data_IF_370863021292
#
_entry.id   IF_370863021292
#
_cell.length_a   1.000
_cell.length_b   1.000
_cell.length_c   1.000
_cell.angle_alpha   90.00
_cell.angle_beta   90.00
_cell.angle_gamma   90.00
#
_symmetry.space_group_name_H-M   'P 1'
#
loop_
_entity.id
_entity.type
_entity.pdbx_description
1 polymer ?
#
# COMPACT_ATOMS: atom_id res chain seq x y z
N UNK A 1 -0.74 -14.32 -34.41
CA UNK A 1 -0.90 -15.99 -34.37
C UNK A 1 -0.69 -16.02 -32.43
N UNK A 2 -0.45 -17.08 -32.16
CA UNK A 2 -0.02 -17.47 -30.60
C UNK A 2 -1.01 -16.80 -29.57
N UNK A 3 -1.73 -15.71 -30.12
CA UNK A 3 -1.86 -14.61 -29.22
C UNK A 3 -3.24 -14.70 -27.92
N UNK A 4 -3.60 -14.52 -26.99
CA UNK A 4 -4.79 -14.25 -26.40
C UNK A 4 -6.14 -14.50 -26.95
N UNK A 5 -6.19 -13.71 -28.05
CA UNK A 5 -7.38 -13.26 -28.78
C UNK A 5 -7.39 -15.01 -29.57
N UNK A 6 -6.31 -15.19 -30.11
CA UNK A 6 -6.42 -16.64 -30.70
C UNK A 6 -6.56 -17.61 -29.95
N UNK A 7 -6.33 -17.74 -28.52
CA UNK A 7 -6.56 -18.53 -27.72
C UNK A 7 -7.83 -18.45 -27.05
N UNK A 8 -8.22 -17.41 -26.65
CA UNK A 8 -10.28 -17.60 -26.38
C UNK A 8 -10.86 -17.80 -27.20
N UNK A 9 -10.71 -18.15 -28.73
CA UNK A 9 -11.31 -18.65 -30.02
C UNK A 9 -11.16 -20.38 -29.98
N UNK A 10 -9.98 -21.14 -29.00
CA UNK A 10 -9.33 -22.15 -29.62
C UNK A 10 -8.64 -22.20 -30.85
N UNK A 11 -8.37 -21.15 -31.07
CA UNK A 11 -7.31 -21.19 -32.47
C UNK A 11 -5.94 -21.06 -31.73
N UNK A 12 -4.88 -20.98 -32.93
CA UNK A 12 -3.16 -20.84 -33.01
C UNK A 12 -3.24 -19.55 -34.18
N UNK A 13 -3.99 -19.93 -34.73
CA UNK A 13 -3.55 -18.62 -35.75
C UNK A 13 -2.20 -18.76 -36.85
N UNK A 14 -1.76 -18.18 -37.47
CA UNK A 14 -0.69 -18.63 -38.43
C UNK A 14 0.91 -18.41 -37.64
N UNK A 15 0.91 -16.42 -38.03
CA UNK A 15 2.25 -16.35 -37.98
C UNK A 15 1.91 -15.26 -36.31
N UNK A 16 2.85 -15.92 -35.61
CA UNK A 16 2.90 -14.98 -34.06
C UNK A 16 3.60 -13.76 -34.36
N UNK A 17 3.56 -12.78 -33.12
CA UNK A 17 4.76 -11.85 -33.03
C UNK A 17 6.20 -11.72 -33.08
N UNK A 18 7.01 -11.33 -33.52
CA UNK A 18 8.44 -11.68 -32.97
C UNK A 18 9.15 -10.50 -33.34
N UNK A 19 10.68 -10.61 -33.09
CA UNK A 19 11.22 -9.33 -33.04
C UNK A 19 11.47 -8.94 -33.98
N UNK A 20 11.29 -8.39 -35.03
CA UNK A 20 11.54 -8.06 -36.52
C UNK A 20 12.58 -7.05 -36.38
N UNK A 21 13.03 -6.24 -35.63
CA UNK A 21 14.02 -5.12 -36.08
C UNK A 21 14.79 -4.76 -34.41
N UNK A 22 16.08 -5.61 -33.94
CA UNK A 22 16.49 -5.60 -32.87
C UNK A 22 17.03 -4.24 -32.78
N UNK A 23 17.85 -3.47 -33.82
CA UNK A 23 17.91 -2.24 -33.34
C UNK A 23 16.89 -0.88 -33.20
N UNK A 24 15.90 -1.35 -34.00
CA UNK A 24 14.60 -0.55 -33.14
C UNK A 24 14.13 -0.90 -31.68
N UNK A 25 14.40 -1.58 -31.40
CA UNK A 25 14.09 -1.98 -29.91
C UNK A 25 14.68 -1.43 -29.15
N UNK A 26 16.09 -1.77 -29.28
CA UNK A 26 17.60 -1.17 -29.12
C UNK A 26 17.38 0.54 -28.85
N UNK A 27 17.09 1.21 -29.72
CA UNK A 27 17.09 2.65 -29.93
C UNK A 27 15.46 2.86 -29.44
N UNK A 28 14.68 2.37 -29.08
CA UNK A 28 13.49 2.35 -28.25
C UNK A 28 13.98 2.44 -26.91
N UNK A 29 14.25 1.62 -26.31
CA UNK A 29 14.28 1.46 -25.04
C UNK A 29 15.74 2.54 -24.78
N UNK A 30 16.59 3.19 -25.52
CA UNK A 30 17.51 4.37 -24.74
C UNK A 30 16.47 5.55 -25.02
N UNK A 31 15.36 6.00 -26.47
CA UNK A 31 14.87 6.65 -25.75
C UNK A 31 13.97 6.79 -24.85
N UNK A 32 13.87 5.95 -24.55
CA UNK A 32 12.61 6.35 -23.23
C UNK A 32 13.12 6.81 -21.97
N UNK A 33 14.51 5.93 -22.24
CA UNK A 33 14.95 6.11 -20.97
C UNK A 33 15.05 7.52 -20.88
N UNK A 34 15.82 8.48 -21.77
CA UNK A 34 15.80 9.68 -22.22
C UNK A 34 14.69 10.41 -21.91
N UNK A 35 13.36 9.68 -22.53
CA UNK A 35 12.42 10.84 -22.26
C UNK A 35 11.75 10.70 -20.59
N UNK A 36 11.84 9.75 -20.29
CA UNK A 36 11.67 9.40 -18.45
C UNK A 36 12.53 10.43 -17.49
N UNK A 37 14.25 10.89 -18.22
CA UNK A 37 14.99 11.50 -17.10
C UNK A 37 15.02 12.74 -17.41
N UNK A 38 14.04 13.16 -18.81
CA UNK A 38 13.64 14.47 -18.75
C UNK A 38 12.15 14.86 -18.54
N UNK A 39 11.77 13.83 -17.60
CA UNK A 39 10.06 14.18 -17.19
C UNK A 39 9.06 14.66 -18.52
N UNK A 40 9.50 14.04 -19.73
CA UNK A 40 8.59 13.99 -21.20
C UNK A 40 7.30 13.06 -20.70
N UNK A 41 7.92 11.98 -20.07
CA UNK A 41 6.71 11.29 -19.80
C UNK A 41 5.87 11.27 -18.99
N UNK A 42 3.98 11.89 -19.02
CA UNK A 42 3.37 10.88 -17.92
C UNK A 42 2.66 9.89 -17.61
N UNK A 43 2.83 8.74 -18.47
CA UNK A 43 2.71 7.41 -18.18
C UNK A 43 3.22 6.38 -19.05
N UNK A 44 3.60 5.24 -18.89
CA UNK A 44 3.84 4.16 -19.88
C UNK A 44 3.40 2.87 -19.69
N UNK A 45 2.97 2.40 -20.43
CA UNK A 45 2.34 0.65 -20.53
C UNK A 45 2.95 0.33 -21.70
N UNK A 46 3.33 -1.49 -21.68
CA UNK A 46 3.73 -1.71 -22.89
C UNK A 46 2.81 -2.54 -23.59
N UNK A 47 2.88 -3.18 -24.40
CA UNK A 47 1.92 -3.90 -24.96
C UNK A 47 2.41 -5.62 -25.20
N UNK A 48 1.56 -6.44 -24.54
CA UNK A 48 1.82 -7.83 -24.42
C UNK A 48 0.63 -8.71 -24.41
N UNK A 49 0.37 -9.19 -23.47
CA UNK A 49 -0.94 -10.20 -23.52
C UNK A 49 -2.41 -9.40 -24.16
N UNK A 50 -3.08 -10.07 -24.92
CA UNK A 50 -3.95 -9.17 -25.59
C UNK A 50 -3.66 -7.62 -26.22
N UNK A 51 -3.11 -7.35 -26.71
CA UNK A 51 -2.26 -6.56 -27.42
C UNK A 51 -2.66 -5.22 -27.25
N UNK A 52 -2.56 -3.81 -27.93
CA UNK A 52 -3.02 -2.69 -28.15
C UNK A 52 -4.14 -2.31 -27.08
N UNK A 53 -5.25 -3.12 -26.76
CA UNK A 53 -6.45 -3.35 -26.47
C UNK A 53 -6.81 -3.52 -25.09
N UNK A 54 -5.64 -4.27 -24.57
CA UNK A 54 -5.67 -4.61 -23.01
C UNK A 54 -4.86 -3.39 -22.97
N UNK A 55 -3.82 -3.26 -23.13
CA UNK A 55 -2.48 -1.56 -22.88
C UNK A 55 -3.72 -0.19 -22.27
N UNK A 56 -4.19 -0.31 -23.24
CA UNK A 56 -5.22 0.85 -23.10
C UNK A 56 -6.13 0.83 -21.95
N UNK A 57 -7.00 -0.05 -21.83
CA UNK A 57 -7.61 -0.20 -20.65
C UNK A 57 -7.15 -0.32 -19.49
N UNK A 58 -6.21 -1.18 -19.63
CA UNK A 58 -5.21 -0.95 -18.38
C UNK A 58 -4.73 0.53 -17.43
N UNK A 59 -4.56 1.23 -18.85
CA UNK A 59 -3.99 2.71 -18.52
C UNK A 59 -5.21 3.34 -17.86
N UNK A 60 -6.10 2.96 -18.82
CA UNK A 60 -7.68 3.86 -18.28
C UNK A 60 -8.38 3.30 -17.05
N UNK A 61 -7.92 2.30 -16.73
CA UNK A 61 -8.22 1.49 -15.68
C UNK A 61 -7.55 2.12 -14.08
N UNK A 62 -6.39 2.26 -14.56
CA UNK A 62 -5.05 3.03 -13.80
C UNK A 62 -5.13 4.12 -13.72
N UNK A 63 -5.47 4.82 -14.32
CA UNK A 63 -5.92 6.68 -14.78
C UNK A 63 -7.50 6.74 -14.26
N UNK A 64 -8.23 6.17 -14.12
CA UNK A 64 -9.85 5.88 -13.84
C UNK A 64 -10.73 7.15 -14.92
N UNK A 65 -10.12 7.20 -15.68
CA UNK A 65 -10.30 8.22 -16.68
C UNK A 65 -10.81 7.30 -18.50
N UNK A 66 -11.86 7.49 -19.07
CA UNK A 66 -11.88 7.73 -20.40
C UNK A 66 -11.03 7.85 -21.65
N UNK A 67 -10.95 7.02 -23.14
CA UNK A 67 -9.66 7.07 -23.72
C UNK A 67 -10.81 7.69 -25.04
N UNK A 68 -10.70 8.29 -26.16
CA UNK A 68 -10.49 8.21 -27.55
C UNK A 68 -9.60 8.04 -28.42
N UNK A 69 -9.31 6.91 -28.91
CA UNK A 69 -8.66 6.41 -29.58
C UNK A 69 -9.24 6.47 -30.89
N UNK A 70 -8.13 6.23 -31.62
CA UNK A 70 -7.89 6.27 -33.37
C UNK A 70 -6.99 5.00 -33.70
N UNK A 71 -7.48 4.51 -35.18
CA UNK A 71 -6.97 3.59 -35.51
C UNK A 71 -6.30 3.25 -36.88
N UNK A 72 -7.02 4.80 -37.44
CA UNK A 72 -6.59 4.46 -39.02
C UNK A 72 -4.57 4.68 -39.59
N UNK A 73 -4.45 4.99 -37.98
CA UNK A 73 -2.78 4.77 -38.63
C UNK A 73 -1.87 3.38 -38.10
N UNK A 74 -2.33 2.43 -38.04
CA UNK A 74 -2.53 1.45 -37.32
C UNK A 74 -2.11 0.25 -38.14
N UNK A 75 -2.96 0.42 -39.49
CA UNK A 75 -3.31 -0.18 -40.75
C UNK A 75 -4.52 -0.26 -40.60
N UNK A 76 -5.61 -1.75 -42.13
CA UNK A 76 -6.28 -1.71 -42.47
C UNK A 76 -7.09 -2.58 -41.60
N UNK A 77 -6.59 -3.38 -40.76
CA UNK A 77 -7.68 -4.39 -40.28
C UNK A 77 -7.78 -3.63 -38.44
N UNK A 78 -8.95 -3.19 -37.85
CA UNK A 78 -8.91 -2.85 -36.62
C UNK A 78 -8.83 -4.26 -35.60
N UNK A 79 -9.21 -5.45 -36.10
CA UNK A 79 -8.81 -6.57 -34.94
C UNK A 79 -7.29 -6.40 -35.12
N UNK A 80 -6.33 -6.40 -36.00
CA UNK A 80 -4.59 -6.98 -36.15
C UNK A 80 -4.49 -5.63 -35.33
N UNK A 81 -4.78 -4.29 -35.29
CA UNK A 81 -4.40 -3.31 -34.79
C UNK A 81 -4.43 -3.32 -33.32
N UNK A 82 -5.41 -3.77 -32.86
CA UNK A 82 -5.83 -3.58 -31.28
C UNK A 82 -5.53 -5.08 -30.44
N UNK A 83 -5.43 -5.89 -31.40
CA UNK A 83 -5.09 -7.69 -30.55
C UNK A 83 -3.95 -8.21 -31.02
N UNK A 84 -2.75 -7.66 -31.80
CA UNK A 84 -1.54 -8.23 -32.21
C UNK A 84 -1.01 -7.80 -30.98
N UNK A 85 -0.07 -8.81 -30.58
CA UNK A 85 0.82 -8.74 -29.52
C UNK A 85 2.31 -8.55 -30.01
N UNK A 86 2.58 -7.67 -30.62
CA UNK A 86 3.60 -7.26 -31.70
C UNK A 86 5.01 -6.55 -29.87
N UNK A 87 5.88 -6.35 -30.26
CA UNK A 87 6.40 -5.87 -28.60
C UNK A 87 6.18 -3.83 -29.14
N UNK A 88 5.97 -3.29 -27.91
CA UNK A 88 5.83 -1.66 -28.57
C UNK A 88 5.28 -1.25 -26.62
N UNK A 89 5.01 0.04 -26.38
CA UNK A 89 4.32 1.01 -25.68
C UNK A 89 3.58 1.79 -25.89
N UNK A 90 1.98 1.82 -25.03
CA UNK A 90 1.97 3.08 -25.08
C UNK A 90 2.23 4.21 -24.15
N UNK A 91 2.66 5.30 -24.86
CA UNK A 91 3.37 6.62 -23.65
C UNK A 91 2.35 7.66 -23.76
N UNK A 92 1.87 8.29 -22.71
CA UNK A 92 1.31 9.50 -22.35
C UNK A 92 2.10 10.60 -22.24
N UNK A 93 2.12 11.30 -23.21
CA UNK A 93 2.99 12.98 -23.30
C UNK A 93 2.32 14.13 -23.08
N UNK A 94 2.80 15.50 -22.43
CA UNK A 94 1.63 16.52 -22.43
C UNK A 94 1.59 16.55 -24.09
N UNK A 95 0.02 17.67 -24.35
CA UNK A 95 -0.28 17.55 -25.47
C UNK A 95 0.66 18.95 -26.31
N UNK A 96 1.66 19.83 -25.66
CA UNK A 96 2.38 20.40 -25.64
C UNK A 96 3.87 19.94 -26.24
N UNK A 97 4.16 18.58 -25.82
CA UNK A 97 5.67 18.05 -25.84
C UNK A 97 5.24 16.97 -27.05
N UNK A 98 3.97 17.00 -27.78
CA UNK A 98 4.19 16.04 -29.14
C UNK A 98 4.61 16.03 -30.03
N UNK A 99 5.03 17.18 -30.78
CA UNK A 99 6.15 17.77 -31.43
C UNK A 99 7.08 16.94 -31.81
N UNK A 100 7.60 17.77 -30.30
CA UNK A 100 9.39 17.62 -29.81
C UNK A 100 9.20 16.03 -29.83
N UNK A 101 8.52 15.51 -28.94
CA UNK A 101 8.36 13.62 -28.78
C UNK A 101 8.67 12.63 -29.95
N UNK A 102 7.98 13.14 -30.94
CA UNK A 102 7.76 12.76 -32.32
C UNK A 102 8.97 13.21 -33.12
N UNK A 103 9.10 13.94 -33.08
CA UNK A 103 10.71 14.36 -33.44
C UNK A 103 11.78 13.53 -33.11
N UNK A 104 12.01 13.54 -31.65
CA UNK A 104 12.88 12.78 -31.53
C UNK A 104 12.72 11.22 -31.65
N UNK A 105 11.60 10.72 -31.76
CA UNK A 105 11.73 9.34 -32.03
C UNK A 105 11.91 8.81 -33.29
N UNK A 106 11.30 9.74 -34.34
CA UNK A 106 12.37 9.89 -35.96
C UNK A 106 13.76 10.10 -35.80
N UNK A 107 14.38 11.21 -34.87
CA UNK A 107 15.45 11.34 -35.08
C UNK A 107 16.36 9.56 -34.74
N UNK A 108 15.78 9.08 -33.55
CA UNK A 108 16.82 7.81 -33.37
C UNK A 108 16.06 6.37 -34.45
N UNK A 109 15.58 7.05 -35.40
CA UNK A 109 14.76 6.05 -36.67
C UNK A 109 13.97 5.15 -36.00
N UNK A 110 12.64 5.77 -35.33
CA UNK A 110 11.74 5.50 -34.99
C UNK A 110 10.31 5.78 -35.34
N UNK A 111 10.65 6.86 -36.39
CA UNK A 111 9.44 7.43 -37.27
C UNK A 111 8.53 6.64 -37.32
N UNK A 112 8.39 5.21 -38.05
CA UNK A 112 7.69 4.52 -38.38
C UNK A 112 6.98 3.19 -37.84
N UNK A 113 7.34 3.38 -36.41
CA UNK A 113 6.74 2.95 -35.49
C UNK A 113 6.23 4.05 -34.59
N UNK A 114 5.96 4.97 -34.89
CA UNK A 114 5.54 6.03 -34.19
C UNK A 114 4.17 6.81 -34.34
N UNK A 115 2.91 6.46 -33.93
CA UNK A 115 1.93 6.69 -33.74
C UNK A 115 1.49 7.73 -33.02
N UNK A 116 0.18 8.73 -33.28
CA UNK A 116 -0.40 9.00 -32.28
C UNK A 116 -1.96 8.69 -32.32
N UNK A 117 -2.35 7.90 -31.24
CA UNK A 117 -3.37 7.47 -31.21
C UNK A 117 -4.73 7.42 -30.54
N UNK A 118 -3.96 8.71 -30.08
CA UNK A 118 -5.88 9.61 -29.06
C UNK A 118 -5.18 10.32 -27.88
N UNK A 119 -6.40 10.48 -27.37
CA UNK A 119 -5.96 11.21 -25.79
C UNK A 119 -6.78 10.80 -24.82
N UNK A 120 -6.80 10.59 -23.48
CA UNK A 120 -8.06 10.80 -22.43
C UNK A 120 -9.28 11.57 -22.46
N UNK A 121 -10.61 10.91 -21.94
CA UNK A 121 -11.91 11.59 -22.07
C UNK A 121 -12.33 11.77 -20.59
N UNK A 122 -12.82 12.99 -20.64
CA UNK A 122 -13.52 13.23 -19.46
C UNK A 122 -15.01 12.96 -18.80
N UNK A 123 -14.77 11.41 -19.65
CA UNK A 123 -15.94 10.43 -19.41
C UNK A 123 -15.57 8.99 -18.92
N UNK A 124 -16.15 8.04 -18.71
CA UNK A 124 -16.34 6.63 -18.06
C UNK A 124 -15.97 5.67 -19.13
N UNK A 125 -16.01 6.62 -20.87
CA UNK A 125 -16.33 5.58 -21.93
C UNK A 125 -14.83 5.46 -22.58
N UNK A 126 -14.19 4.16 -23.31
CA UNK A 126 -13.23 3.75 -24.11
C UNK A 126 -14.04 3.66 -25.29
N UNK A 127 -13.21 4.84 -26.18
CA UNK A 127 -13.97 4.65 -27.86
C UNK A 127 -12.78 4.64 -28.71
N UNK A 128 -13.20 3.24 -29.45
CA UNK A 128 -11.97 3.08 -30.52
C UNK A 128 -12.77 2.80 -31.95
N UNK A 129 -11.96 4.15 -33.12
CA UNK A 129 -12.44 4.58 -33.95
C UNK A 129 -11.51 4.01 -35.33
N UNK A 130 -11.81 3.87 -36.30
CA UNK A 130 -11.20 3.74 -37.88
C UNK A 130 -12.11 4.08 -38.75
N UNK A 131 -11.43 4.68 -39.59
CA UNK A 131 -12.41 5.70 -41.09
C UNK A 131 -13.58 6.43 -40.40
N UNK A 132 -13.34 7.04 -39.33
CA UNK A 132 -14.42 7.64 -38.79
C UNK A 132 -15.67 7.25 -38.20
N UNK A 133 -15.41 5.95 -38.03
CA UNK A 133 -16.75 4.56 -37.50
C UNK A 133 -16.21 4.50 -36.00
N UNK A 134 -16.96 4.24 -35.24
CA UNK A 134 -16.86 3.79 -33.84
C UNK A 134 -16.99 2.14 -34.60
N UNK A 135 -15.29 1.36 -34.02
CA UNK A 135 -15.37 0.09 -33.94
C UNK A 135 -15.75 -1.11 -33.14
N UNK A 136 -15.18 -0.24 -31.66
CA UNK A 136 -15.93 -0.81 -30.39
C UNK A 136 -15.65 0.20 -29.50
N UNK A 137 -16.53 0.14 -28.60
CA UNK A 137 -16.69 0.81 -27.29
C UNK A 137 -17.79 0.64 -26.58
N UNK A 138 -17.36 0.83 -25.36
CA UNK A 138 -17.70 0.91 -23.99
C UNK A 138 -17.47 1.72 -22.37
N UNK A 139 -18.45 1.46 -21.40
CA UNK A 139 -17.68 1.88 -20.26
C UNK A 139 -16.85 1.40 -19.58
N UNK A 140 -15.39 2.05 -18.61
CA UNK A 140 -14.31 1.52 -18.57
C UNK A 140 -14.85 0.54 -17.57
N UNK A 141 -16.17 0.83 -16.02
CA UNK A 141 -16.61 0.26 -15.16
C UNK A 141 -16.67 -1.39 -15.86
N UNK A 142 -17.39 -1.41 -16.75
CA UNK A 142 -17.84 -2.63 -17.42
C UNK A 142 -16.87 -3.65 -17.66
N UNK A 143 -15.68 -2.98 -18.53
CA UNK A 143 -14.42 -4.05 -18.86
C UNK A 143 -13.56 -4.15 -17.40
N UNK A 144 -13.38 -2.98 -16.89
CA UNK A 144 -12.61 -3.32 -15.68
C UNK A 144 -12.93 -4.54 -15.07
N UNK A 145 -14.52 -4.09 -14.43
CA UNK A 145 -15.22 -5.57 -13.85
C UNK A 145 -15.02 -6.66 -14.89
N UNK A 146 -14.49 -6.76 -16.13
CA UNK A 146 -14.63 -8.17 -16.79
C UNK A 146 -13.31 -8.93 -16.43
N UNK A 147 -12.47 -7.29 -16.37
CA UNK A 147 -10.76 -8.27 -16.50
C UNK A 147 -10.87 -8.47 -14.81
N UNK A 148 -11.62 -7.80 -13.85
CA UNK A 148 -10.98 -8.17 -12.24
C UNK A 148 -12.07 -9.73 -12.15
N UNK A 149 -12.72 -9.86 -12.99
CA UNK A 149 -13.61 -10.96 -12.59
C UNK A 149 -13.14 -12.38 -12.37
N UNK A 150 -11.94 -13.04 -12.73
CA UNK A 150 -10.63 -13.81 -13.05
C UNK A 150 -10.85 -13.85 -11.21
N UNK A 151 -10.12 -12.96 -11.12
CA UNK A 151 -9.71 -12.64 -9.23
C UNK A 151 -10.78 -12.94 -8.71
N UNK A 152 -11.91 -12.05 -8.86
CA UNK A 152 -13.07 -12.12 -7.78
C UNK A 152 -13.52 -13.57 -7.93
N UNK A 153 -13.53 -14.54 -8.75
CA UNK A 153 -14.02 -15.68 -8.30
C UNK A 153 -13.10 -16.49 -7.92
N UNK A 154 -11.36 -16.30 -8.28
CA UNK A 154 -10.72 -16.77 -7.45
C UNK A 154 -10.51 -16.66 -5.87
N UNK A 155 -10.45 -15.04 -5.51
CA UNK A 155 -10.82 -14.81 -4.45
C UNK A 155 -11.86 -15.20 -3.38
N UNK A 156 -13.53 -15.30 -4.24
CA UNK A 156 -14.55 -15.47 -3.50
C UNK A 156 -14.55 -17.53 -3.18
N UNK A 157 -13.43 -18.50 -4.41
CA UNK A 157 -13.43 -19.98 -4.00
C UNK A 157 -12.08 -20.20 -2.78
N UNK A 158 -11.31 -19.23 -2.39
CA UNK A 158 -10.66 -19.42 -1.42
C UNK A 158 -10.39 -18.38 -0.13
N UNK A 159 -10.85 -17.39 -0.07
CA UNK A 159 -11.27 -16.60 0.98
C UNK A 159 -12.48 -16.32 1.50
N UNK A 160 -13.02 -15.31 2.31
CA UNK A 160 -14.43 -15.35 2.50
C UNK A 160 -15.12 -14.42 1.61
N UNK A 161 -15.89 -15.45 1.05
CA UNK A 161 -16.64 -14.66 -0.38
C UNK A 161 -17.72 -13.53 -0.35
N UNK A 162 -17.84 -13.07 1.11
CA UNK A 162 -18.57 -12.01 0.90
C UNK A 162 -17.11 -10.81 1.05
N UNK A 163 -16.18 -10.73 1.65
CA UNK A 163 -15.06 -10.25 1.62
C UNK A 163 -14.83 -9.82 -0.32
N UNK A 164 -14.85 -10.69 -0.81
CA UNK A 164 -14.71 -11.03 -2.39
C UNK A 164 -15.63 -10.49 -3.28
N UNK A 165 -16.63 -9.95 -2.85
CA UNK A 165 -17.91 -9.75 -3.34
C UNK A 165 -17.85 -8.25 -3.13
N UNK A 166 -17.68 -7.75 -1.93
CA UNK A 166 -16.90 -6.55 -1.48
C UNK A 166 -15.97 -5.43 -2.52
N UNK A 167 -14.82 -6.32 -2.12
CA UNK A 167 -14.01 -5.28 -3.21
C UNK A 167 -14.08 -5.68 -4.80
N UNK A 168 -15.04 -6.53 -5.77
CA UNK A 168 -15.25 -6.29 -6.85
C UNK A 168 -16.54 -5.36 -7.22
N UNK A 169 -17.61 -4.92 -5.95
CA UNK A 169 -18.83 -4.30 -5.98
C UNK A 169 -18.06 -2.93 -5.68
N UNK A 170 -17.16 -2.97 -5.09
CA UNK A 170 -16.68 -1.60 -4.98
C UNK A 170 -16.02 -0.40 -6.63
N UNK A 171 -16.03 -1.49 -7.28
CA UNK A 171 -15.66 -0.95 -8.99
C UNK A 171 -16.77 0.00 -9.30
N UNK A 172 -18.44 -0.25 -9.14
CA UNK A 172 -19.02 0.04 -9.13
C UNK A 172 -19.61 1.61 -9.06
N UNK A 173 -18.55 2.01 -8.32
CA UNK A 173 -18.47 3.13 -8.13
C UNK A 173 -17.81 3.99 -8.82
N UNK A 174 -18.63 4.51 -9.66
CA UNK A 174 -17.62 5.42 -11.02
C UNK A 174 -17.09 6.81 -10.37
N UNK A 175 -17.92 7.31 -9.38
CA UNK A 175 -17.44 8.65 -8.44
C UNK A 175 -16.31 8.47 -7.79
N UNK A 176 -15.60 7.17 -7.19
CA UNK A 176 -14.56 6.98 -6.51
C UNK A 176 -13.33 7.96 -6.76
N UNK A 177 -13.27 8.78 -5.25
CA UNK A 177 -11.78 9.96 -5.88
C UNK A 177 -10.33 8.96 -5.55
N UNK A 178 -10.94 7.90 -5.01
CA UNK A 178 -9.56 7.02 -5.15
C UNK A 178 -8.72 7.73 -3.45
N UNK A 179 -7.48 7.38 -3.50
CA UNK A 179 -6.71 7.50 -2.16
C UNK A 179 -6.38 8.90 -2.12
N UNK A 180 -6.57 9.93 -1.56
CA UNK A 180 -7.09 11.12 -1.31
C UNK A 180 -6.78 11.79 0.27
N UNK A 181 -5.53 12.04 0.75
CA UNK A 181 -4.50 12.46 1.72
C UNK A 181 -5.39 13.59 1.80
N UNK A 182 -5.39 14.13 3.38
CA UNK A 182 -5.65 15.35 3.79
C UNK A 182 -5.01 15.55 5.11
N UNK A 183 -4.13 16.61 5.50
CA UNK A 183 -3.32 16.35 6.41
C UNK A 183 -3.78 17.74 7.17
N UNK A 184 -3.75 17.55 9.03
CA UNK A 184 -3.78 18.93 9.98
C UNK A 184 -2.60 19.09 10.22
N UNK A 185 -1.28 19.44 9.67
CA UNK A 185 0.43 19.52 9.65
C UNK A 185 0.89 19.58 8.52
N UNK A 186 2.17 20.47 9.04
CA UNK A 186 2.93 20.90 7.56
C UNK A 186 3.45 19.97 7.87
N UNK A 187 4.05 19.10 6.13
CA UNK A 187 4.83 17.71 6.28
C UNK A 187 6.31 18.35 6.35
N UNK A 188 6.81 19.40 6.16
CA UNK A 188 8.67 20.54 5.63
C UNK A 188 8.85 20.64 6.91
N UNK A 189 7.96 20.74 7.96
CA UNK A 189 8.02 21.09 9.51
C UNK A 189 8.48 20.13 10.75
N UNK A 190 10.09 20.05 10.54
CA UNK A 190 11.01 19.18 11.25
C UNK A 190 11.10 19.59 12.49
N UNK A 191 9.86 19.21 13.52
CA UNK A 191 9.36 19.33 15.00
C UNK A 191 10.58 18.78 15.54
N UNK A 192 11.47 17.98 15.22
CA UNK A 192 12.39 17.51 15.99
C UNK A 192 13.66 18.14 15.92
N UNK A 193 13.84 18.91 14.47
CA UNK A 193 15.10 19.51 14.53
C UNK A 193 15.42 20.23 15.81
N UNK A 194 15.20 20.73 16.77
CA UNK A 194 15.80 21.73 17.66
C UNK A 194 16.34 20.76 18.67
N UNK A 195 15.30 19.71 18.93
CA UNK A 195 16.22 18.59 19.94
C UNK A 195 17.25 17.84 19.76
N UNK A 196 17.45 17.78 18.14
CA UNK A 196 18.52 17.13 17.35
C UNK A 196 19.76 18.21 17.50
N UNK A 197 19.61 19.27 17.17
CA UNK A 197 20.34 20.15 17.28
C UNK A 197 21.39 20.78 18.25
N UNK A 198 20.51 19.81 19.55
CA UNK A 198 21.62 19.59 20.59
C UNK A 198 22.32 18.65 20.62
N UNK A 199 22.43 17.55 19.61
CA UNK A 199 23.37 16.41 19.93
C UNK A 199 23.36 15.69 20.72
N UNK A 200 22.38 15.75 22.00
CA UNK A 200 21.46 14.57 22.26
C UNK A 200 20.42 13.95 21.58
N UNK A 201 20.98 12.32 22.12
CA UNK A 201 20.24 11.33 21.26
C UNK A 201 19.90 10.43 22.09
N UNK A 202 18.19 10.25 22.43
CA UNK A 202 17.43 9.52 23.26
C UNK A 202 18.37 8.04 23.11
N UNK A 203 18.06 6.90 23.84
CA UNK A 203 18.35 5.55 23.85
C UNK A 203 16.59 5.24 23.24
N UNK A 204 16.58 4.24 22.61
CA UNK A 204 15.56 4.05 21.85
C UNK A 204 15.53 2.42 21.70
N UNK A 205 14.83 1.35 22.61
CA UNK A 205 15.32 0.17 22.20
C UNK A 205 14.34 -0.48 21.04
N UNK A 206 15.11 -0.71 19.70
CA UNK A 206 14.27 -1.67 18.88
C UNK A 206 14.21 -3.00 19.19
N UNK A 207 12.74 -3.43 19.52
CA UNK A 207 12.71 -4.53 20.13
C UNK A 207 12.51 -5.42 19.21
N UNK A 208 12.72 -6.82 19.06
CA UNK A 208 12.83 -7.61 17.97
C UNK A 208 12.81 -9.04 19.05
N UNK A 209 12.22 -10.14 17.82
CA UNK A 209 12.25 -11.61 18.39
C UNK A 209 12.52 -12.24 17.29
N UNK A 210 12.70 -13.67 17.57
CA UNK A 210 13.22 -14.35 16.19
C UNK A 210 11.90 -14.39 15.08
N UNK A 211 11.73 -14.18 14.04
CA UNK A 211 10.81 -13.87 13.09
C UNK A 211 10.37 -12.19 13.30
N UNK A 212 10.62 -11.63 13.71
CA UNK A 212 10.22 -10.03 13.52
C UNK A 212 11.13 -9.94 12.21
N UNK A 213 11.01 -8.80 11.44
CA UNK A 213 11.38 -8.28 10.02
C UNK A 213 11.04 -7.10 9.80
N UNK A 214 10.19 -6.31 10.54
CA UNK A 214 10.54 -4.89 10.26
C UNK A 214 11.47 -3.69 10.94
N UNK A 215 12.26 -4.16 11.91
CA UNK A 215 13.35 -3.51 12.85
C UNK A 215 14.25 -2.71 12.03
N UNK A 216 14.47 -3.30 11.15
CA UNK A 216 15.66 -1.96 10.31
C UNK A 216 14.53 -1.06 9.68
N UNK A 217 13.97 -0.78 8.76
CA UNK A 217 13.14 0.08 8.48
C UNK A 217 12.53 1.05 9.66
N UNK A 218 12.09 0.22 11.09
CA UNK A 218 11.81 1.26 12.25
C UNK A 218 12.46 1.73 12.85
N UNK A 219 14.15 1.28 12.89
CA UNK A 219 15.30 1.87 13.14
C UNK A 219 15.86 2.97 13.06
N UNK A 220 15.60 2.84 11.30
CA UNK A 220 15.87 4.53 10.42
C UNK A 220 14.86 5.30 10.89
N UNK A 221 13.92 4.73 10.88
CA UNK A 221 12.53 6.06 11.03
C UNK A 221 12.93 7.31 12.31
N UNK A 222 13.49 5.97 13.49
CA UNK A 222 13.55 6.45 14.85
C UNK A 222 14.89 7.35 14.72
N UNK A 223 16.01 6.65 14.22
CA UNK A 223 17.41 7.45 13.70
C UNK A 223 17.15 9.00 13.28
N UNK A 224 16.34 9.23 12.22
CA UNK A 224 15.85 10.49 11.61
C UNK A 224 15.50 11.34 12.55
N UNK A 225 14.07 10.37 13.70
CA UNK A 225 13.77 11.66 14.56
C UNK A 225 15.05 12.07 15.17
N UNK A 226 15.96 11.82 15.45
CA UNK A 226 16.84 12.13 16.19
C UNK A 226 17.70 10.77 17.39
N UNK A 227 17.13 9.74 17.40
CA UNK A 227 17.29 8.94 18.69
C UNK A 227 18.14 8.09 18.38
N UNK A 228 18.71 7.45 19.25
CA UNK A 228 19.99 6.68 19.47
C UNK A 228 19.27 4.96 19.68
N UNK A 229 19.23 4.52 18.06
CA UNK A 229 18.51 3.64 17.97
C UNK A 229 19.22 2.04 18.49
N UNK A 230 18.87 1.60 19.81
CA UNK A 230 19.52 -0.41 19.65
C UNK A 230 18.76 -1.05 19.41
N UNK A 231 19.73 -2.07 18.78
CA UNK A 231 19.16 -3.56 18.37
C UNK A 231 18.98 -3.98 20.10
N UNK A 232 18.08 -4.66 19.89
CA UNK A 232 17.32 -5.01 21.82
C UNK A 232 16.51 -6.74 21.33
N UNK A 233 17.66 -7.54 21.09
CA UNK A 233 16.13 -9.03 20.81
C UNK A 233 15.93 -9.26 22.12
N UNK A 234 15.24 -10.21 22.35
CA UNK A 234 14.22 -10.79 23.35
C UNK A 234 15.48 -11.46 24.28
N UNK A 235 16.06 -12.74 23.26
CA UNK A 235 17.62 -12.91 24.26
C UNK A 235 18.63 -12.16 25.23
N UNK A 236 18.77 -10.97 24.45
CA UNK A 236 19.20 -10.14 25.78
C UNK A 236 18.78 -9.65 26.79
N UNK A 237 17.35 -9.32 26.62
CA UNK A 237 16.88 -8.86 27.98
C UNK A 237 16.64 -10.22 28.82
N UNK A 238 16.08 -11.47 28.00
CA UNK A 238 16.08 -12.45 29.09
C UNK A 238 17.35 -13.12 30.04
N UNK A 239 18.09 -12.84 28.93
CA UNK A 239 19.59 -13.25 29.42
C UNK A 239 20.65 -12.05 30.16
N UNK A 240 20.21 -10.81 30.31
CA UNK A 240 20.30 -10.30 31.13
C UNK A 240 21.61 -9.47 30.59
N UNK A 241 21.88 -9.16 29.37
CA UNK A 241 22.70 -8.66 28.78
C UNK A 241 22.03 -7.00 28.26
N UNK A 242 20.80 -6.65 28.29
CA UNK A 242 20.22 -5.32 28.52
C UNK A 242 19.23 -5.52 29.50
N UNK A 243 18.92 -4.19 30.42
CA UNK A 243 17.51 -3.76 30.44
C UNK A 243 17.34 -2.84 29.83
N UNK A 244 16.03 -2.16 30.44
CA UNK A 244 14.56 -1.61 29.91
C UNK A 244 14.98 -0.42 30.19
N UNK A 245 15.64 -0.22 31.88
CA UNK A 245 15.81 0.95 32.88
C UNK A 245 16.94 2.22 31.55
N UNK A 246 17.38 1.50 30.63
CA UNK A 246 18.47 1.85 30.01
C UNK A 246 17.91 3.03 29.08
N UNK A 247 16.44 2.56 28.33
CA UNK A 247 15.73 3.44 27.61
C UNK A 247 14.70 4.37 27.65
N UNK A 248 14.72 5.13 27.25
CA UNK A 248 13.54 5.86 27.17
C UNK A 248 12.63 5.77 26.46
N UNK A 249 12.27 5.11 25.43
CA UNK A 249 11.33 4.63 24.79
C UNK A 249 11.97 3.09 24.66
N UNK A 250 10.86 2.33 23.83
CA UNK A 250 10.64 1.06 23.15
C UNK A 250 9.69 0.83 22.35
N UNK A 251 10.03 -0.24 21.16
CA UNK A 251 9.97 -0.18 19.67
C UNK A 251 9.57 -1.60 19.56
N UNK A 252 7.68 -2.12 19.28
CA UNK A 252 8.04 -3.59 19.46
C UNK A 252 7.90 -3.30 17.58
N UNK A 253 8.40 -4.37 17.32
CA UNK A 253 8.62 -4.16 15.11
C UNK A 253 7.35 -4.91 15.14
N UNK A 254 7.11 -5.25 13.88
CA UNK A 254 6.47 -5.87 13.07
C UNK A 254 7.12 -7.02 12.31
N UNK A 255 6.60 -8.24 12.01
CA UNK A 255 7.10 -9.51 11.53
C UNK A 255 6.34 -10.46 11.53
N UNK A 256 7.19 -11.69 11.94
CA UNK A 256 6.02 -13.27 12.03
C UNK A 256 6.75 -13.91 13.34
N UNK A 257 6.70 -13.12 14.15
CA UNK A 257 7.65 -14.02 15.64
C UNK A 257 7.03 -15.35 15.89
N UNK A 258 7.90 -16.15 15.60
CA UNK A 258 7.64 -17.36 16.17
C UNK A 258 6.36 -17.85 14.49
N UNK A 259 7.08 -17.62 13.66
CA UNK A 259 5.67 -17.65 12.63
C UNK A 259 4.39 -17.89 12.55
N UNK A 260 4.14 -16.44 13.60
CA UNK A 260 2.32 -16.34 14.41
C UNK A 260 1.96 -17.51 14.54
N UNK A 261 2.74 -18.85 15.54
CA UNK A 261 2.40 -20.39 15.72
C UNK A 261 1.53 -20.08 17.16
N UNK A 262 0.31 -20.35 17.32
CA UNK A 262 -0.16 -19.87 18.90
C UNK A 262 -0.76 -18.67 19.16
N UNK A 263 -0.92 -18.27 17.76
CA UNK A 263 -1.50 -16.66 17.89
C UNK A 263 -0.38 -15.35 17.24
N UNK A 264 -0.91 -14.60 16.69
CA UNK A 264 0.37 -13.46 16.09
C UNK A 264 0.58 -12.93 17.32
N UNK A 265 2.30 -12.25 17.81
CA UNK A 265 2.51 -11.74 18.86
C UNK A 265 2.72 -12.35 20.46
N UNK A 266 1.16 -13.54 19.97
CA UNK A 266 0.94 -14.68 21.49
C UNK A 266 2.23 -15.13 21.81
N UNK A 267 3.20 -15.75 20.84
CA UNK A 267 4.22 -16.77 21.34
C UNK A 267 5.46 -15.93 22.21
N UNK A 268 5.72 -14.60 21.55
CA UNK A 268 6.43 -13.36 21.85
C UNK A 268 5.88 -12.62 23.23
N UNK A 269 4.85 -12.58 23.46
CA UNK A 269 4.45 -12.35 24.57
C UNK A 269 4.50 -13.03 25.81
N UNK A 270 3.94 -14.53 25.04
CA UNK A 270 4.19 -15.06 26.81
C UNK A 270 5.81 -15.68 26.95
N UNK A 271 6.69 -15.61 25.83
CA UNK A 271 8.02 -15.74 26.42
C UNK A 271 8.31 -14.74 27.56
N UNK A 272 7.79 -13.26 27.26
CA UNK A 272 7.84 -12.43 28.43
C UNK A 272 7.04 -12.57 30.03
N UNK A 273 6.26 -13.07 29.28
CA UNK A 273 5.06 -13.05 30.68
C UNK A 273 5.47 -14.15 31.68
N UNK A 274 6.13 -15.58 30.88
CA UNK A 274 6.49 -16.43 31.99
C UNK A 274 7.96 -16.66 31.67
N UNK A 275 8.86 -15.86 31.83
CA UNK A 275 10.30 -15.31 32.14
C UNK A 275 10.01 -14.30 33.26
N UNK A 276 9.97 -14.55 34.86
CA UNK A 276 10.21 -13.77 35.71
C UNK A 276 10.86 -12.40 35.61
N UNK A 277 12.17 -12.30 34.83
CA UNK A 277 13.30 -11.62 35.13
C UNK A 277 12.70 -10.28 33.57
N UNK A 278 12.16 -10.68 32.32
CA UNK A 278 11.50 -10.14 31.53
C UNK A 278 10.66 -9.60 32.12
N UNK A 279 9.74 -10.32 32.49
CA UNK A 279 8.05 -9.63 33.19
C UNK A 279 8.47 -8.66 33.78
N UNK A 280 9.37 -8.46 34.70
CA UNK A 280 9.82 -7.60 36.26
C UNK A 280 10.66 -6.65 34.98
N UNK A 281 11.35 -6.73 34.31
CA UNK A 281 12.17 -5.40 33.49
C UNK A 281 10.80 -4.98 32.18
N UNK A 282 9.80 -5.57 31.56
CA UNK A 282 8.84 -5.15 31.25
C UNK A 282 7.34 -4.09 32.17
N UNK A 283 7.47 -4.71 33.16
CA UNK A 283 6.13 -4.33 33.85
C UNK A 283 6.89 -2.87 34.52
N UNK A 284 8.30 -2.77 34.94
CA UNK A 284 9.23 -1.79 35.68
C UNK A 284 9.41 -0.62 34.01
N UNK A 285 9.47 -0.77 33.28
CA UNK A 285 9.38 0.26 31.49
C UNK A 285 7.85 0.98 31.43
N UNK A 286 6.71 0.05 32.01
CA UNK A 286 5.66 0.54 31.41
C UNK A 286 5.16 1.01 32.67
N UNK A 287 5.80 1.01 34.15
CA UNK A 287 4.96 1.97 35.27
C UNK A 287 5.84 2.75 35.56
N UNK A 288 6.90 3.20 34.61
CA UNK A 288 7.57 4.49 34.76
C UNK A 288 6.70 5.68 34.15
N UNK A 289 7.25 6.70 34.57
CA UNK A 289 6.45 8.30 34.11
C UNK A 289 7.21 8.26 33.05
N UNK A 290 8.14 8.39 32.78
CA UNK A 290 9.01 9.04 31.98
C UNK A 290 9.12 8.86 30.15
N UNK A 291 8.69 7.37 30.48
CA UNK A 291 8.79 6.13 29.04
C UNK A 291 7.60 6.32 28.37
N UNK A 292 7.87 6.17 27.02
CA UNK A 292 6.78 6.07 25.64
C UNK A 292 7.16 4.88 25.39
N UNK A 293 6.21 4.10 24.48
CA UNK A 293 6.18 2.65 23.38
C UNK A 293 5.34 2.78 22.57
N UNK A 294 5.69 2.04 21.24
CA UNK A 294 5.31 1.47 19.90
C UNK A 294 5.16 0.34 19.92
N UNK A 295 3.79 0.05 19.46
CA UNK A 295 3.86 -1.75 18.77
C UNK A 295 3.36 -1.62 17.53
N UNK A 296 4.06 -1.72 16.21
CA UNK A 296 3.61 -2.03 15.16
C UNK A 296 3.17 -3.30 14.56
N UNK A 297 2.44 -3.83 14.14
CA UNK A 297 1.66 -5.32 13.64
C UNK A 297 1.97 -6.18 14.03
N UNK A 298 3.02 -7.09 14.34
CA UNK A 298 3.49 -7.99 15.35
C UNK A 298 3.77 -7.39 16.81
N UNK A 299 4.87 -6.58 16.98
CA UNK A 299 4.40 -5.42 17.92
C UNK A 299 3.25 -5.12 18.68
N UNK A 300 2.28 -4.49 17.68
CA UNK A 300 1.11 -4.22 18.47
C UNK A 300 0.32 -5.37 18.77
N UNK A 301 0.60 -6.47 18.14
CA UNK A 301 -0.40 -7.87 18.58
C UNK A 301 0.52 -8.17 19.96
N UNK A 302 2.11 -8.09 20.25
CA UNK A 302 2.59 -8.66 21.39
C UNK A 302 1.91 -8.03 22.40
N UNK A 303 2.34 -6.50 22.46
CA UNK A 303 1.59 -5.91 23.65
C UNK A 303 0.16 -5.29 23.63
N UNK A 304 -0.59 -5.96 22.67
CA UNK A 304 -1.94 -6.40 23.12
C UNK A 304 -2.22 -7.32 24.18
N UNK A 305 -1.52 -8.51 24.15
CA UNK A 305 -1.33 -9.48 24.87
C UNK A 305 -0.52 -8.96 26.40
N UNK A 306 -0.19 -8.29 26.29
CA UNK A 306 0.87 -7.76 27.62
C UNK A 306 -0.29 -6.51 28.17
N UNK A 307 -1.41 -6.44 27.66
CA UNK A 307 -2.03 -5.07 28.45
C UNK A 307 -2.43 -5.19 29.79
N UNK A 308 -2.34 -6.07 30.80
CA UNK A 308 -1.97 -6.42 31.87
C UNK A 308 -1.16 -5.64 32.77
N UNK A 309 -0.04 -5.51 31.91
CA UNK A 309 1.55 -4.77 32.59
C UNK A 309 1.29 -3.43 32.56
N UNK A 310 0.65 -2.83 31.75
CA UNK A 310 0.51 -1.79 30.37
C UNK A 310 -0.23 -0.81 31.32
N UNK A 311 0.30 0.11 32.29
CA UNK A 311 -1.09 1.32 32.93
C UNK A 311 -2.08 1.69 31.85
N UNK A 312 -3.56 1.84 32.04
CA UNK A 312 -4.11 1.93 31.16
C UNK A 312 -4.57 1.98 29.50
N UNK A 313 -4.17 0.58 29.65
CA UNK A 313 -4.06 -0.27 28.14
C UNK A 313 -5.70 -1.86 28.52
N UNK A 314 -5.92 -1.40 30.07
CA UNK A 314 -6.76 -2.52 30.05
C UNK A 314 -7.86 -2.78 28.78
N UNK A 315 -8.52 -2.25 28.21
CA UNK A 315 -9.71 -2.33 27.19
C UNK A 315 -9.19 -1.96 25.70
N UNK A 316 -7.73 -2.48 25.46
CA UNK A 316 -7.05 -2.81 24.46
C UNK A 316 -7.51 -4.29 23.70
N UNK A 317 -7.75 -4.32 22.67
CA UNK A 317 -8.80 -5.30 21.82
C UNK A 317 -7.64 -6.50 21.52
N UNK A 318 -7.87 -8.06 21.61
CA UNK A 318 -7.45 -8.82 20.54
C UNK A 318 -7.40 -8.96 19.28
N UNK A 319 -6.42 -8.54 18.63
CA UNK A 319 -5.44 -8.97 17.24
C UNK A 319 -5.99 -10.22 16.56
N UNK A 320 -6.37 -10.24 15.88
CA UNK A 320 -6.91 -11.63 15.50
C UNK A 320 -6.92 -12.17 13.87
N UNK A 321 -7.48 -13.56 13.12
CA UNK A 321 -7.28 -13.43 11.47
C UNK A 321 -8.54 -12.46 11.27
N UNK A 322 -8.09 -12.01 10.33
CA UNK A 322 -9.05 -10.91 9.54
C UNK A 322 -10.20 -11.92 8.60
N UNK A 323 -11.00 -10.80 8.55
CA UNK A 323 -12.81 -11.28 8.17
C UNK A 323 -12.07 -12.05 7.08
N UNK A 324 -11.44 -11.65 5.95
CA UNK A 324 -11.25 -11.90 3.94
C UNK A 324 -10.92 -13.44 5.08
N UNK A 325 -10.08 -13.72 5.75
CA UNK A 325 -9.42 -15.23 6.09
C UNK A 325 -7.79 -15.30 5.58
N UNK A 326 -7.44 -14.05 4.71
CA UNK A 326 -5.94 -13.94 4.04
C UNK A 326 -5.71 -13.13 4.50
N UNK A 327 -3.58 -13.14 4.03
CA UNK A 327 -3.16 -11.98 4.31
C UNK A 327 -3.54 -10.81 3.58
N UNK A 328 -3.32 -9.29 4.46
CA UNK A 328 -3.62 -8.11 3.39
C UNK A 328 -2.29 -8.01 3.46
N UNK A 329 -1.70 -7.32 1.99
CA UNK A 329 -0.89 -6.65 1.72
C UNK A 329 -1.66 -5.42 0.94
N UNK A 330 -1.78 -4.25 1.59
CA UNK A 330 -2.58 -2.88 1.23
C UNK A 330 -2.24 -1.79 1.08
N UNK A 331 -2.34 -0.53 0.14
CA UNK A 331 -1.89 0.60 0.50
C UNK A 331 -3.36 1.29 1.07
N UNK A 332 -3.51 1.27 2.44
CA UNK A 332 -4.98 1.96 2.53
C UNK A 332 -5.37 2.91 3.19
N UNK A 333 -6.73 3.77 3.19
CA UNK A 333 -6.24 5.24 3.90
C UNK A 333 -7.11 5.01 5.40
N UNK A 334 -6.15 5.59 6.83
CA UNK A 334 -6.99 6.21 7.51
C UNK A 334 -6.93 7.18 8.00
N UNK A 335 -7.54 7.39 9.40
CA UNK A 335 -7.67 8.57 9.84
C UNK A 335 -7.41 8.51 11.01
N UNK A 336 -6.40 9.76 11.22
CA UNK A 336 -5.80 10.13 12.71
C UNK A 336 -6.96 10.49 13.68
N UNK A 337 -7.28 9.93 14.67
CA UNK A 337 -8.55 10.29 15.68
C UNK A 337 -7.56 11.52 16.80
N UNK A 338 -8.69 12.47 17.18
CA UNK A 338 -8.02 13.22 18.36
C UNK A 338 -7.67 12.19 19.70
N UNK A 339 -6.89 11.85 20.12
CA UNK A 339 -6.29 10.97 21.11
C UNK A 339 -5.18 11.37 22.02
N UNK A 340 -5.08 10.56 23.67
CA UNK A 340 -4.08 11.08 24.56
C UNK A 340 -2.76 10.80 23.88
N UNK A 341 -2.83 9.94 22.43
CA UNK A 341 -1.13 9.07 21.79
C UNK A 341 -0.43 10.42 21.61
N UNK A 342 0.82 10.27 22.00
CA UNK A 342 1.80 11.63 22.17
C UNK A 342 2.16 11.27 20.86
N UNK A 343 2.53 10.53 20.42
CA UNK A 343 3.20 10.04 19.30
C UNK A 343 2.44 10.33 17.59
N UNK A 344 0.85 10.75 17.84
CA UNK A 344 0.04 11.02 17.39
C UNK A 344 -0.54 12.71 17.55
N UNK A 345 0.54 13.26 18.27
CA UNK A 345 0.11 14.88 19.27
C UNK A 345 0.40 15.70 17.51
N UNK A 346 -0.72 16.88 17.77
CA UNK A 346 -1.11 17.87 16.36
C UNK A 346 -1.23 17.20 14.86
N UNK A 347 -1.84 15.62 14.79
CA UNK A 347 -2.51 14.91 13.37
C UNK A 347 -3.49 14.54 13.64
N UNK A 348 -3.84 14.74 14.54
CA UNK A 348 -5.73 14.96 14.73
C UNK A 348 -6.53 15.32 13.57
N UNK A 349 -7.32 14.46 12.75
CA UNK A 349 -8.08 15.19 11.66
C UNK A 349 -7.66 14.56 10.00
N UNK A 350 -5.86 14.19 10.60
CA UNK A 350 -5.99 14.21 9.26
C UNK A 350 -5.88 12.77 8.60
N UNK A 351 -6.07 12.57 7.08
CA UNK A 351 -6.28 11.21 6.26
C UNK A 351 -4.84 11.52 5.54
N UNK A 352 -4.07 9.83 5.55
CA UNK A 352 -3.20 9.60 5.05
C UNK A 352 -2.86 8.06 4.43
N UNK A 353 -2.62 7.59 3.23
CA UNK A 353 -2.90 6.25 3.09
C UNK A 353 -1.62 5.67 3.71
N UNK A 354 -1.33 3.79 4.31
CA UNK A 354 -0.45 3.78 4.88
C UNK A 354 -0.34 2.42 4.74
N UNK A 355 1.00 1.44 4.90
CA UNK A 355 1.10 0.27 4.15
C UNK A 355 0.42 -0.67 5.23
N UNK A 356 -0.53 -1.67 4.77
CA UNK A 356 -1.31 -2.68 6.05
C UNK A 356 -0.23 -4.01 5.06
N UNK A 357 -0.05 -4.68 6.14
CA UNK A 357 0.73 -6.11 5.78
C UNK A 357 0.33 -7.28 6.72
N UNK A 358 -0.41 -7.81 6.74
CA UNK A 358 -1.09 -8.37 7.86
C UNK A 358 -2.06 -9.91 8.17
N UNK A 359 -1.99 -10.90 8.91
CA UNK A 359 -3.36 -12.01 8.51
C UNK A 359 -3.79 -11.79 9.71
N UNK A 360 -3.50 -11.41 10.97
CA UNK A 360 -4.62 -11.18 11.85
C UNK A 360 -4.02 -9.71 12.22
N UNK A 361 -5.12 -8.99 11.41
CA UNK A 361 -5.23 -7.59 12.14
C UNK A 361 -6.68 -6.77 12.81
N UNK A 362 -7.37 -7.82 12.31
CA UNK A 362 -8.82 -7.89 13.09
C UNK A 362 -9.01 -7.74 14.46
N UNK A 363 -9.42 -6.50 15.26
CA UNK A 363 -9.91 -6.44 15.92
C UNK A 363 -11.18 -6.40 17.22
N UNK A 364 -10.81 -7.42 18.19
CA UNK A 364 -11.60 -8.30 18.59
C UNK A 364 -11.91 -7.66 20.54
N UNK A 365 -13.05 -6.78 20.58
CA UNK A 365 -13.34 -6.23 22.03
C UNK A 365 -14.32 -7.27 22.84
N UNK A 366 -13.99 -7.37 24.29
CA UNK A 366 -14.61 -8.03 24.80
C UNK A 366 -15.48 -6.87 25.25
N UNK A 367 -17.23 -7.35 26.12
CA UNK A 367 -18.15 -6.51 25.88
C UNK A 367 -18.28 -5.27 26.00
N UNK A 368 -17.65 -5.34 27.29
CA UNK A 368 -17.27 -3.59 27.74
C UNK A 368 -16.20 -2.87 27.37
N UNK A 369 -14.86 -3.40 27.07
CA UNK A 369 -13.90 -2.92 26.38
C UNK A 369 -13.77 -2.19 25.28
N UNK A 370 -14.52 -2.22 24.59
CA UNK A 370 -14.74 -1.33 23.29
C UNK A 370 -15.73 0.21 23.61
N UNK A 371 -16.72 0.85 24.31
CA UNK A 371 -16.43 1.71 25.14
C UNK A 371 -15.71 2.38 25.42
N UNK A 372 -14.83 1.51 26.22
CA UNK A 372 -13.39 2.66 27.06
C UNK A 372 -12.19 2.78 26.20
N UNK A 373 -12.28 1.83 25.14
CA UNK A 373 -10.52 2.04 24.27
C UNK A 373 -10.36 3.50 23.56
N UNK A 374 -9.33 3.54 23.87
CA UNK A 374 -8.99 4.84 23.52
C UNK A 374 -8.10 4.90 22.00
N UNK A 375 -9.50 5.23 20.81
CA UNK A 375 -8.95 4.63 19.19
C UNK A 375 -7.77 6.03 19.18
N UNK A 376 -6.95 5.61 18.10
CA UNK A 376 -6.14 6.80 17.52
C UNK A 376 -6.31 6.50 16.03
N UNK A 377 -6.40 5.23 15.42
CA UNK A 377 -6.81 5.30 13.98
C UNK A 377 -7.93 4.61 13.89
N UNK A 378 -8.33 5.33 12.40
CA UNK A 378 -9.21 4.47 11.72
C UNK A 378 -9.43 4.04 10.31
N UNK A 379 -9.78 2.78 10.06
CA UNK A 379 -9.43 2.71 8.17
C UNK A 379 -10.88 3.79 8.22
N UNK A 380 -10.78 4.05 6.88
CA UNK A 380 -11.81 4.69 6.05
C UNK A 380 -11.76 4.02 4.41
N UNK A 381 -13.31 5.06 3.93
CA UNK A 381 -13.15 4.66 2.71
C UNK A 381 -12.29 5.96 1.76
N UNK A 382 -12.96 6.12 0.76
CA UNK A 382 -11.94 7.11 -0.49
C UNK A 382 -12.88 8.40 -0.08
N UNK A 383 -14.31 8.02 0.47
CA UNK A 383 -14.77 9.53 1.09
C UNK A 383 -14.67 10.08 2.20
N UNK A 384 -12.89 9.42 2.31
CA UNK A 384 -13.11 9.83 4.07
C UNK A 384 -14.17 9.10 5.01
N UNK A 385 -14.73 8.91 5.03
CA UNK A 385 -15.72 7.93 6.02
C UNK A 385 -14.98 7.07 6.79
N UNK A 386 -15.25 6.92 8.27
CA UNK A 386 -14.85 5.32 8.53
C UNK A 386 -15.75 4.22 8.27
N UNK A 387 -15.22 3.14 8.31
CA UNK A 387 -15.46 2.20 7.14
C UNK A 387 -15.53 0.55 7.66
N UNK A 388 -16.33 -0.25 7.94
CA UNK A 388 -16.37 -1.92 8.12
C UNK A 388 -16.06 -2.72 6.53
N UNK A 389 -15.98 -2.00 5.47
CA UNK A 389 -16.56 -2.25 4.09
C UNK A 389 -14.99 -2.62 3.66
N UNK A 390 -14.91 -4.02 3.11
CA UNK A 390 -13.37 -4.64 2.38
C UNK A 390 -13.58 -3.61 1.06
N UNK A 391 -12.57 -3.74 0.26
CA UNK A 391 -10.82 -3.27 1.14
C UNK A 391 -10.36 -2.38 1.74
N UNK A 392 -11.46 -1.65 2.05
CA UNK A 392 -10.82 -0.32 2.54
C UNK A 392 -10.57 -0.38 4.02
N UNK A 393 -11.59 -1.02 4.58
CA UNK A 393 -10.91 -1.92 6.32
C UNK A 393 -10.58 -3.64 5.89
N UNK A 394 -9.43 -3.39 5.80
CA UNK A 394 -9.03 -4.76 4.88
C UNK A 394 -9.13 -5.86 6.16
N UNK A 395 -9.11 -5.74 7.26
CA UNK A 395 -9.45 -6.81 8.47
C UNK A 395 -10.89 -7.07 8.97
N UNK A 396 -11.42 -6.47 8.43
CA UNK A 396 -13.29 -6.31 9.41
C UNK A 396 -13.06 -6.09 10.58
N UNK A 397 -12.28 -5.03 11.15
CA UNK A 397 -12.48 -4.43 12.17
C UNK A 397 -13.12 -3.72 12.75
N UNK A 398 -14.15 -3.83 13.69
CA UNK A 398 -15.44 -2.84 13.91
C UNK A 398 -14.74 -1.43 14.01
N UNK A 399 -15.69 -0.41 13.51
CA UNK A 399 -15.73 1.00 13.40
C UNK A 399 -14.56 1.98 12.64
N UNK A 400 -13.59 0.96 11.96
CA UNK A 400 -12.39 1.02 11.14
C UNK A 400 -11.33 0.90 12.19
N UNK A 401 -11.19 0.05 13.53
CA UNK A 401 -10.85 0.69 14.34
C UNK A 401 -9.01 -0.19 13.71
N UNK A 402 -7.80 0.46 13.63
CA UNK A 402 -6.80 0.20 13.71
C UNK A 402 -5.60 0.43 14.61
N UNK A 403 -5.78 1.63 15.70
CA UNK A 403 -4.49 2.10 15.99
C UNK A 403 -5.22 2.66 17.61
N UNK A 404 -4.83 2.38 18.65
CA UNK A 404 -4.98 2.01 19.94
C UNK A 404 -4.00 2.83 20.93
N UNK A 405 -4.41 3.61 21.99
CA UNK A 405 -3.31 4.63 22.93
C UNK A 405 -3.80 3.96 24.34
N UNK A 406 -2.67 3.91 25.41
CA UNK A 406 -3.21 4.17 26.67
C UNK A 406 -3.81 5.02 27.09
N UNK A 407 -4.53 5.03 28.20
CA UNK A 407 -4.99 5.87 28.98
C UNK A 407 -4.62 7.71 28.95
N UNK A 408 -3.19 7.50 29.18
CA UNK A 408 -1.80 8.76 29.73
C UNK A 408 -1.41 8.92 28.32
N UNK A 409 -1.81 8.12 27.09
CA UNK A 409 -0.82 8.52 25.78
C UNK A 409 0.58 7.92 25.64
N UNK A 410 0.82 7.35 26.57
CA UNK A 410 2.41 7.27 26.59
C UNK A 410 2.41 5.67 25.65
N UNK A 411 1.89 4.94 25.52
CA UNK A 411 1.92 3.55 24.60
C UNK A 411 0.94 3.80 23.81
N UNK A 412 1.42 3.64 22.28
CA UNK A 412 0.37 3.03 21.27
C UNK A 412 0.70 2.04 20.28
N UNK A 413 -0.69 1.46 19.73
CA UNK A 413 -0.11 0.49 19.16
C UNK A 413 -1.09 0.28 17.44
N UNK A 414 -0.30 -0.11 16.47
CA UNK A 414 -0.69 -0.04 15.66
C UNK A 414 -0.53 -0.83 14.50
N UNK A 415 -1.69 -1.65 13.90
CA UNK A 415 -1.47 -2.37 12.96
C UNK A 415 -0.64 -2.38 11.56
N UNK A 416 -0.87 -0.91 11.00
CA UNK A 416 -0.62 -0.51 9.84
C UNK A 416 1.30 -0.02 10.11
N UNK A 417 1.70 -0.08 8.79
CA UNK A 417 2.74 0.20 9.17
C UNK A 417 3.45 1.61 8.66
N UNK A 418 3.27 2.28 9.49
CA UNK A 418 4.19 3.98 9.46
C UNK A 418 5.72 4.29 9.40
N UNK A 419 6.33 3.12 10.09
CA UNK A 419 7.78 2.86 9.43
C UNK A 419 8.15 2.39 8.11
N UNK A 420 7.46 2.27 7.18
CA UNK A 420 7.54 1.57 6.07
C UNK A 420 6.96 2.64 4.81
N UNK A 421 6.15 3.72 5.47
CA UNK A 421 5.90 4.65 4.31
C UNK A 421 6.57 5.85 4.74
N UNK A 422 7.87 6.48 5.91
CA UNK A 422 8.63 7.36 6.51
C UNK A 422 9.32 8.23 5.30
N UNK A 423 9.19 7.67 3.96
CA UNK A 423 9.61 8.29 2.79
C UNK A 423 9.03 8.01 1.58
N UNK A 424 8.49 9.45 1.42
CA UNK A 424 7.41 9.76 -0.03
C UNK A 424 7.79 9.04 -0.98
N UNK A 425 8.79 8.75 -1.56
CA UNK A 425 9.04 7.66 -2.48
C UNK A 425 8.43 5.90 -2.00
N UNK A 426 9.18 5.91 -1.23
CA UNK A 426 8.50 4.56 -0.60
C UNK A 426 6.94 3.98 -0.92
N UNK A 427 6.15 5.21 -0.71
CA UNK A 427 4.37 5.28 -0.94
C UNK A 427 4.21 4.93 -2.58
N UNK A 428 3.45 3.39 -2.31
CA UNK A 428 2.93 3.44 -3.34
C UNK A 428 2.30 4.33 -4.80
N UNK A 429 1.51 5.48 -3.94
CA UNK A 429 1.36 6.63 -4.51
C UNK A 429 1.22 7.68 -3.71
N UNK A 430 1.44 8.60 -3.30
CA UNK A 430 1.60 9.54 -3.17
C UNK A 430 1.12 10.80 -4.06
N UNK A 431 0.11 12.57 -3.58
CA UNK A 431 0.69 13.64 -4.43
C UNK A 431 1.77 14.12 -4.62
N UNK A 432 1.54 14.34 -6.08
CA UNK A 432 3.00 14.77 -6.83
C UNK A 432 3.75 16.16 -6.09
#
# INVERSE_FOLDING_TARGET
GGSCLAQVYGQLGHHPADLDDPRALKAFFDRIQILNDQGLLLAYHDRSDGGLFVTLCEMAFAGHTGLRIRLDDLGDDPVAALFSEELGAVIQVRHRDTDDVLAWLHDAGLGQYSHVIGTPADDDRLVFTHDHHEVLAGERIEWQRCWQETSSRMQALRDNSDCAREEFDSLLDAGDPGLSPALSFDTEEDVAAPCIATGVRPRLAILREQGVNGQVEMAAAFDRAGFACVDVHMSDLIGGRRSLADFQGLVACGGFSYGDVLGAGGGWARSILYNARARDEFEAFFARSDTFGLGVCNGCQMLSHLKELIPGASSWPRFVRNRSEQFEARFSLVEIVDSPSILLADMAGSRLPIVVAHGEGRAVFDAEDAAAARVALRYTDHYGRVTEAYPFNPNGSPLGITGLTSRDGRFTIMMPHPERCIRTVHNSWHPD
#
